data_IF_678407376623
#
_entry.id   IF_678407376623
#
_cell.length_a   1.000
_cell.length_b   1.000
_cell.length_c   1.000
_cell.angle_alpha   90.00
_cell.angle_beta   90.00
_cell.angle_gamma   90.00
#
_symmetry.space_group_name_H-M   'P 1'
#
loop_
_entity.id
_entity.type
_entity.pdbx_description
1 polymer ?
#
# COMPACT_ATOMS: atom_id res chain seq x y z
N UNK A 1 -38.57 -31.70 18.24
CA UNK A 1 -37.74 -30.53 18.30
C UNK A 1 -36.64 -30.47 17.19
N UNK A 2 -36.73 -29.98 16.11
CA UNK A 2 -35.69 -30.14 14.98
C UNK A 2 -34.14 -29.63 15.79
N UNK A 3 -32.94 -29.75 15.69
CA UNK A 3 -31.80 -29.05 15.75
C UNK A 3 -31.72 -28.31 14.18
N UNK A 4 -31.22 -27.21 14.49
CA UNK A 4 -30.68 -25.68 13.18
C UNK A 4 -29.68 -26.51 13.28
N UNK A 5 -28.85 -27.15 12.06
CA UNK A 5 -27.87 -27.16 11.73
C UNK A 5 -27.16 -26.30 11.59
N UNK A 6 -26.13 -25.12 12.10
CA UNK A 6 -25.68 -24.05 11.76
C UNK A 6 -25.16 -24.49 10.05
N UNK A 7 -25.91 -24.03 9.27
CA UNK A 7 -25.13 -23.95 7.55
C UNK A 7 -23.47 -22.99 7.62
N UNK A 8 -22.64 -23.94 7.65
CA UNK A 8 -21.31 -23.83 7.62
C UNK A 8 -21.07 -22.69 6.73
N UNK A 9 -21.38 -21.36 7.32
CA UNK A 9 -20.64 -20.32 6.72
C UNK A 9 -19.06 -21.03 5.58
N UNK A 10 -19.26 -20.34 4.68
CA UNK A 10 -18.43 -20.72 3.60
C UNK A 10 -17.15 -19.96 3.90
N UNK A 11 -16.40 -20.42 3.90
CA UNK A 11 -14.49 -19.95 4.50
C UNK A 11 -14.39 -18.41 3.46
N UNK A 12 -14.36 -17.22 4.80
CA UNK A 12 -14.03 -15.58 3.91
C UNK A 12 -12.80 -16.03 3.32
N UNK A 13 -12.64 -15.95 2.04
CA UNK A 13 -11.51 -16.10 1.09
C UNK A 13 -10.79 -15.04 1.30
N UNK A 14 -9.24 -15.12 1.30
CA UNK A 14 -8.50 -13.95 1.46
C UNK A 14 -7.48 -14.04 0.00
N UNK A 15 -7.84 -12.96 -0.96
CA UNK A 15 -7.31 -13.39 -2.48
C UNK A 15 -6.06 -12.37 -2.80
N UNK A 16 -6.87 -11.19 -2.33
CA UNK A 16 -5.98 -9.88 -2.67
C UNK A 16 -5.63 -9.14 -1.44
N UNK A 17 -4.28 -8.69 -0.65
CA UNK A 17 -4.19 -7.46 0.34
C UNK A 17 -2.87 -6.52 -0.29
N UNK A 18 -3.64 -5.29 0.35
CA UNK A 18 -2.60 -4.44 -0.26
C UNK A 18 -2.15 -3.40 1.41
N UNK A 19 -0.27 -3.67 1.22
CA UNK A 19 0.02 -2.68 2.15
C UNK A 19 0.35 -1.42 2.00
N UNK A 20 -0.45 -0.35 2.86
CA UNK A 20 -0.31 0.84 2.55
C UNK A 20 0.81 1.45 3.14
N UNK A 21 1.76 1.95 2.47
CA UNK A 21 2.51 2.46 3.46
C UNK A 21 2.65 3.68 3.99
N UNK A 22 2.84 4.37 5.07
CA UNK A 22 2.76 5.47 5.53
C UNK A 22 4.40 6.60 5.11
N UNK A 23 3.92 7.79 4.93
CA UNK A 23 5.11 8.60 4.49
C UNK A 23 6.23 8.45 5.58
N UNK A 24 5.80 8.53 7.17
CA UNK A 24 6.01 8.26 8.43
C UNK A 24 7.05 6.89 8.52
N UNK A 25 6.34 5.73 8.11
CA UNK A 25 6.68 4.60 8.12
C UNK A 25 8.33 4.63 7.32
N UNK A 26 8.16 4.98 6.29
CA UNK A 26 9.26 5.20 4.91
C UNK A 26 10.22 5.72 5.35
N UNK A 27 10.01 6.90 6.13
CA UNK A 27 11.22 7.98 6.41
C UNK A 27 11.91 7.18 7.33
N UNK A 28 11.25 6.89 8.44
CA UNK A 28 12.04 6.03 9.55
C UNK A 28 12.20 4.43 9.25
N UNK A 29 12.27 4.00 8.35
CA UNK A 29 12.59 3.03 8.13
C UNK A 29 13.10 2.35 7.03
N UNK A 30 14.68 1.81 6.94
CA UNK A 30 15.50 1.32 5.95
C UNK A 30 14.77 0.51 4.70
N UNK A 31 15.17 1.01 3.79
CA UNK A 31 14.76 0.31 2.68
C UNK A 31 14.53 -1.30 2.34
N UNK A 32 16.14 -1.65 2.94
CA UNK A 32 16.41 -2.96 2.72
C UNK A 32 15.36 -4.14 4.44
N UNK A 33 15.34 -3.27 5.16
CA UNK A 33 14.26 -3.78 6.12
C UNK A 33 12.55 -3.90 5.65
N UNK A 34 12.39 -2.80 5.08
CA UNK A 34 11.28 -2.62 4.22
C UNK A 34 10.58 -4.02 3.53
N UNK A 35 12.13 -3.87 2.29
CA UNK A 35 12.02 -5.07 1.78
C UNK A 35 12.04 -6.61 2.09
N UNK A 36 12.80 -6.70 3.23
CA UNK A 36 13.08 -8.25 3.97
C UNK A 36 11.72 -8.27 4.23
N UNK A 37 10.51 -7.78 5.06
CA UNK A 37 9.89 -7.08 6.08
C UNK A 37 8.45 -7.90 4.47
N UNK A 38 8.85 -7.37 3.55
CA UNK A 38 7.54 -7.38 2.26
C UNK A 38 7.70 -8.99 1.92
N UNK A 39 9.37 -9.12 2.03
CA UNK A 39 9.17 -10.48 0.99
C UNK A 39 8.88 -11.61 2.30
N UNK A 40 9.22 -11.35 3.47
CA UNK A 40 8.68 -12.72 4.60
C UNK A 40 7.20 -12.92 4.49
N UNK A 41 6.48 -11.26 4.75
CA UNK A 41 5.03 -11.43 4.60
C UNK A 41 4.58 -11.89 3.33
N UNK A 42 4.70 -11.65 1.90
CA UNK A 42 4.73 -12.49 1.19
C UNK A 42 4.73 -13.82 1.23
N UNK A 43 6.02 -14.50 1.45
CA UNK A 43 6.04 -15.96 2.25
C UNK A 43 5.20 -16.46 2.92
N UNK A 44 4.43 -16.07 3.67
CA UNK A 44 3.29 -16.30 4.70
C UNK A 44 1.74 -15.73 4.15
N UNK A 45 1.96 -15.30 3.13
CA UNK A 45 0.52 -15.33 2.39
C UNK A 45 0.69 -16.23 1.36
N UNK A 46 1.19 -16.61 0.85
CA UNK A 46 1.19 -18.03 0.05
C UNK A 46 0.64 -19.40 0.67
N UNK A 47 1.10 -19.52 2.21
CA UNK A 47 0.49 -20.15 2.97
C UNK A 47 -0.41 -20.13 3.14
N UNK A 48 -1.50 -19.03 3.07
CA UNK A 48 -2.95 -18.63 3.18
C UNK A 48 -3.73 -18.37 2.18
N UNK A 49 -2.71 -19.31 0.96
CA UNK A 49 -3.26 -19.19 -0.74
C UNK A 49 -3.51 -17.85 -0.86
N UNK A 50 -3.64 -16.82 -0.58
CA UNK A 50 -3.57 -15.54 -1.07
C UNK A 50 -2.45 -15.44 -2.28
N UNK A 51 -3.42 -14.67 -3.63
CA UNK A 51 -2.85 -14.70 -4.74
C UNK A 51 -2.01 -13.24 -5.00
N UNK A 52 -2.59 -12.39 -4.41
CA UNK A 52 -1.73 -10.83 -5.03
C UNK A 52 -1.81 -10.40 -3.68
N UNK A 53 -0.41 -9.80 -3.68
CA UNK A 53 0.46 -8.74 -2.47
C UNK A 53 0.57 -7.38 -3.00
N UNK A 54 0.01 -6.38 -2.83
CA UNK A 54 0.20 -5.40 -3.47
C UNK A 54 0.58 -4.44 -2.59
N UNK A 55 1.61 -3.65 -2.19
CA UNK A 55 2.48 -2.72 -1.78
C UNK A 55 2.50 -0.99 -2.61
N UNK A 56 1.29 -0.38 -1.74
CA UNK A 56 1.15 1.06 -2.22
C UNK A 56 2.14 1.47 -1.25
N UNK A 57 3.16 2.99 -2.06
CA UNK A 57 4.07 3.41 -1.65
C UNK A 57 3.81 4.85 -2.50
N UNK A 58 3.64 5.71 -1.60
CA UNK A 58 2.63 7.40 -2.53
C UNK A 58 4.32 7.74 -3.37
N UNK A 59 5.25 7.51 -3.61
CA UNK A 59 6.56 7.93 -3.49
C UNK A 59 6.57 6.89 -5.03
N UNK A 60 6.91 5.83 -5.31
CA UNK A 60 7.18 4.28 -5.74
C UNK A 60 8.68 4.29 -5.45
N UNK A 61 8.88 4.58 -4.23
CA UNK A 61 10.51 4.55 -4.01
C UNK A 61 11.12 2.94 -3.75
N UNK A 62 9.78 2.00 -3.37
CA UNK A 62 9.81 0.41 -3.15
C UNK A 62 9.95 0.17 -4.79
N UNK A 63 8.90 0.81 -5.49
CA UNK A 63 9.14 0.06 -6.84
C UNK A 63 10.05 0.47 -7.43
N UNK A 64 11.17 1.35 -7.43
CA UNK A 64 12.21 1.67 -8.05
C UNK A 64 13.41 0.80 -7.16
N UNK A 65 13.55 0.63 -5.78
CA UNK A 65 14.18 -0.46 -5.11
C UNK A 65 14.11 -1.86 -5.45
N UNK A 66 13.00 -1.97 -5.68
CA UNK A 66 12.78 -3.78 -6.42
C UNK A 66 13.45 -3.44 -8.16
N UNK A 67 12.96 -2.17 -8.64
CA UNK A 67 13.16 -2.71 -10.36
C UNK A 67 15.09 -3.02 -9.97
N UNK A 68 15.52 -2.09 -9.36
CA UNK A 68 17.06 -1.45 -9.27
C UNK A 68 17.68 -3.04 -8.71
N UNK A 69 17.32 -4.12 -7.82
CA UNK A 69 17.49 -5.31 -7.27
C UNK A 69 17.21 -6.14 -7.79
N UNK A 70 15.71 -6.24 -8.65
CA UNK A 70 15.41 -7.37 -9.24
C UNK A 70 14.90 -7.61 -10.69
N UNK A 71 15.16 -6.36 -11.35
CA UNK A 71 15.02 -5.94 -12.58
C UNK A 71 15.85 -6.87 -13.85
N UNK A 72 16.88 -6.97 -13.14
CA UNK A 72 17.77 -7.60 -14.35
C UNK A 72 17.88 -9.20 -14.49
N UNK A 73 17.35 -9.79 -13.67
CA UNK A 73 17.42 -11.21 -13.65
C UNK A 73 16.15 -11.97 -13.20
N UNK A 74 16.37 -13.07 -14.36
CA UNK A 74 14.97 -14.40 -14.37
C UNK A 74 14.46 -14.39 -13.27
N UNK A 75 15.30 -14.94 -12.18
CA UNK A 75 15.22 -15.80 -10.77
C UNK A 75 16.10 -15.30 -9.83
N UNK A 76 15.68 -14.98 -8.79
CA UNK A 76 16.30 -14.37 -7.72
C UNK A 76 16.42 -15.35 -6.75
N UNK A 77 17.14 -15.95 -5.39
CA UNK A 77 17.28 -16.79 -4.85
C UNK A 77 16.33 -15.33 -2.87
N UNK A 78 15.18 -15.35 -2.57
CA UNK A 78 15.18 -14.94 -1.22
C UNK A 78 16.09 -15.73 -0.15
N UNK A 79 16.82 -14.91 0.20
CA UNK A 79 17.76 -15.24 1.29
C UNK A 79 17.53 -14.18 2.39
N UNK A 80 16.78 -15.48 3.63
CA UNK A 80 16.41 -14.30 4.58
C UNK A 80 17.34 -13.55 5.23
N UNK A 81 18.67 -13.71 4.82
CA UNK A 81 19.90 -13.01 5.52
C UNK A 81 20.84 -12.88 4.54
N UNK A 82 20.28 -12.04 3.85
CA UNK A 82 21.32 -10.90 3.07
C UNK A 82 22.23 -9.98 4.22
N UNK A 83 23.34 -10.08 4.37
CA UNK A 83 24.34 -9.28 5.23
C UNK A 83 22.96 -7.97 5.57
N UNK A 84 23.27 -8.10 7.14
CA UNK A 84 22.71 -6.93 7.52
C UNK A 84 23.96 -5.43 6.99
N UNK A 85 23.47 -4.67 6.77
CA UNK A 85 23.94 -3.17 6.67
C UNK A 85 23.83 -2.72 8.65
N UNK A 86 25.09 -3.40 9.32
CA UNK A 86 25.41 -3.34 10.48
C UNK A 86 25.83 -1.93 10.15
N UNK A 87 25.53 -0.48 9.78
CA UNK A 87 25.88 0.76 9.93
C UNK A 87 24.73 1.39 10.62
N UNK A 88 25.29 2.01 11.46
CA UNK A 88 24.39 4.10 11.34
C UNK A 88 24.18 4.47 10.53
N UNK A 89 24.01 3.62 9.29
CA UNK A 89 23.97 4.70 7.81
C UNK A 89 22.47 5.38 7.80
N UNK A 90 22.73 6.35 7.37
CA UNK A 90 21.37 7.36 7.57
C UNK A 90 20.77 6.33 6.16
N UNK A 91 19.11 6.43 6.22
CA UNK A 91 18.58 5.51 4.72
C UNK A 91 19.00 6.81 3.48
N UNK A 92 19.15 6.05 2.50
CA UNK A 92 20.08 6.84 1.68
C UNK A 92 18.63 7.22 0.63
N UNK A 93 17.47 7.00 0.64
CA UNK A 93 15.82 7.61 0.79
C UNK A 93 16.72 9.04 0.46
N UNK A 94 16.89 9.96 1.33
CA UNK A 94 16.48 11.38 1.10
C UNK A 94 17.55 11.70 0.31
N UNK A 95 19.00 11.20 -0.12
CA UNK A 95 19.88 12.13 -1.23
C UNK A 95 18.92 11.56 -2.68
N UNK A 96 17.47 10.58 -2.99
CA UNK A 96 16.92 10.71 -3.80
C UNK A 96 15.34 11.21 -4.13
N UNK A 97 15.02 11.59 -2.56
CA UNK A 97 13.84 12.53 -2.43
C UNK A 97 14.08 14.48 -2.99
N UNK A 98 15.01 14.76 -3.11
CA UNK A 98 14.94 16.48 -4.02
C UNK A 98 15.02 16.16 -5.43
N UNK A 99 15.20 14.62 -6.02
CA UNK A 99 15.07 14.69 -7.33
C UNK A 99 13.56 14.21 -7.94
N UNK A 100 12.89 15.32 -7.56
CA UNK A 100 11.48 15.29 -8.54
C UNK A 100 11.14 14.74 -9.92
N UNK A 101 12.42 14.68 -10.41
CA UNK A 101 13.30 14.57 -11.60
C UNK A 101 13.46 13.15 -12.08
N UNK A 102 13.28 12.52 -11.03
CA UNK A 102 13.32 10.80 -11.23
C UNK A 102 11.87 10.48 -11.94
N UNK A 103 11.45 10.47 -13.44
CA UNK A 103 10.65 10.09 -13.94
C UNK A 103 11.10 8.95 -14.11
N UNK A 104 10.15 7.59 -13.13
CA UNK A 104 9.95 6.58 -13.60
C UNK A 104 10.48 5.86 -14.91
N UNK A 105 10.68 5.85 -15.93
CA UNK A 105 11.01 4.81 -16.90
C UNK A 105 9.71 4.54 -16.99
N UNK A 106 9.04 4.52 -17.89
CA UNK A 106 7.45 3.62 -18.67
C UNK A 106 7.76 1.94 -18.43
N UNK A 107 9.05 1.61 -18.88
CA UNK A 107 9.31 0.14 -19.01
C UNK A 107 9.66 -0.29 -17.79
N UNK A 108 9.32 0.21 -16.50
CA UNK A 108 9.49 -0.98 -15.62
C UNK A 108 8.77 -1.56 -14.86
N UNK A 109 9.41 -3.25 -14.74
CA UNK A 109 8.14 -3.59 -14.23
C UNK A 109 7.38 -3.76 -13.11
N UNK A 110 6.15 -3.77 -12.76
CA UNK A 110 5.69 -3.42 -11.55
C UNK A 110 5.90 -4.86 -10.76
N UNK A 111 5.62 -6.04 -11.63
CA UNK A 111 4.71 -7.36 -11.12
C UNK A 111 5.92 -7.98 -11.26
N UNK A 112 5.88 -9.00 -10.00
CA UNK A 112 6.78 -9.80 -9.64
C UNK A 112 6.31 -11.00 -8.91
N UNK A 113 6.53 -12.25 -9.20
CA UNK A 113 6.21 -13.27 -8.43
C UNK A 113 7.30 -13.56 -7.83
N UNK A 114 6.58 -14.25 -6.58
CA UNK A 114 6.94 -14.93 -5.56
C UNK A 114 6.61 -16.65 -5.24
N UNK A 115 7.51 -17.66 -5.40
CA UNK A 115 7.43 -18.85 -5.20
C UNK A 115 7.96 -19.21 -4.14
N UNK A 116 7.33 -20.50 -3.89
CA UNK A 116 7.99 -21.16 -2.78
C UNK A 116 8.60 -22.63 -3.78
N UNK A 117 9.49 -23.42 -3.20
CA UNK A 117 9.45 -24.75 -3.97
C UNK A 117 10.43 -25.50 -3.09
N UNK A 118 9.90 -26.18 -2.63
CA UNK A 118 10.17 -26.98 -1.26
C UNK A 118 10.82 -25.89 0.08
N UNK A 119 11.83 -26.18 0.02
CA UNK A 119 12.08 -24.94 1.34
C UNK A 119 12.78 -23.96 1.42
N UNK A 120 12.62 -23.71 -0.37
CA UNK A 120 13.26 -22.42 -0.99
C UNK A 120 12.53 -21.47 -1.21
N UNK A 121 12.90 -19.98 -1.24
CA UNK A 121 11.66 -19.04 -1.86
C UNK A 121 12.45 -18.14 -3.08
N UNK A 122 12.39 -18.11 -4.19
CA UNK A 122 12.42 -17.05 -5.40
C UNK A 122 11.64 -15.97 -5.48
N UNK A 123 11.97 -15.08 -5.87
CA UNK A 123 11.36 -13.82 -6.54
C UNK A 123 12.17 -13.53 -8.19
N UNK A 124 10.84 -13.58 -8.95
CA UNK A 124 11.07 -13.73 -10.45
C UNK A 124 10.24 -12.06 -10.75
N UNK A 125 10.52 -11.52 -12.36
CA UNK A 125 9.46 -11.10 -13.22
C UNK A 125 8.31 -11.73 -13.43
N UNK A 126 6.92 -10.79 -13.06
CA UNK A 126 6.11 -11.49 -13.53
C UNK A 126 5.48 -11.74 -14.92
N UNK A 127 5.32 -12.58 -15.22
CA UNK A 127 5.01 -12.45 -17.11
C UNK A 127 3.59 -13.34 -17.17
N UNK A 128 2.79 -12.25 -17.81
CA UNK A 128 1.68 -13.32 -18.36
C UNK A 128 1.60 -14.54 -18.85
N UNK A 129 2.81 -14.91 -19.63
CA UNK A 129 2.70 -15.92 -20.40
C UNK A 129 3.57 -17.25 -19.74
N UNK A 130 3.48 -16.99 -18.60
CA UNK A 130 4.15 -18.16 -17.22
C UNK A 130 3.00 -18.86 -17.28
N UNK A 131 3.34 -20.29 -16.73
CA UNK A 131 2.12 -21.42 -16.66
C UNK A 131 1.68 -21.29 -15.47
N UNK A 132 0.23 -21.20 -15.67
CA UNK A 132 -0.84 -20.77 -14.17
C UNK A 132 -0.34 -22.08 -13.22
N UNK A 133 0.21 -23.18 -13.43
CA UNK A 133 0.63 -23.99 -12.43
C UNK A 133 1.62 -23.55 -11.03
N UNK A 134 2.37 -22.47 -11.59
CA UNK A 134 3.49 -22.27 -10.58
C UNK A 134 2.41 -21.54 -8.61
N UNK A 135 2.69 -22.64 -7.98
CA UNK A 135 2.63 -22.15 -6.54
C UNK A 135 3.40 -20.37 -6.04
N UNK A 136 2.53 -19.67 -6.30
CA UNK A 136 3.12 -18.35 -5.95
C UNK A 136 2.17 -17.24 -5.51
N UNK A 137 2.65 -15.86 -5.12
CA UNK A 137 1.93 -15.27 -5.26
C UNK A 137 2.30 -13.83 -6.39
N UNK A 138 1.58 -13.29 -6.32
CA UNK A 138 1.79 -11.70 -7.27
C UNK A 138 2.08 -10.59 -6.74
N UNK A 139 3.25 -10.29 -6.46
CA UNK A 139 3.95 -9.17 -5.57
C UNK A 139 3.34 -8.15 -6.76
N UNK A 140 2.67 -6.65 -6.64
CA UNK A 140 2.56 -5.52 -7.02
C UNK A 140 3.44 -4.29 -6.47
N UNK A 141 3.77 -3.63 -7.36
CA UNK A 141 3.96 -2.12 -6.19
C UNK A 141 3.23 -1.00 -7.49
N UNK A 142 2.73 -0.45 -6.28
CA UNK A 142 2.00 0.84 -6.65
C UNK A 142 2.46 2.37 -6.50
N UNK A 143 1.98 2.86 -6.98
CA UNK A 143 2.37 4.65 -6.96
C UNK A 143 0.86 5.16 -6.72
N UNK A 144 1.17 6.97 -6.27
CA UNK A 144 0.08 7.60 -6.51
C UNK A 144 -0.35 8.00 -7.90
N UNK A 145 1.00 7.66 -8.88
CA UNK A 145 1.15 8.00 -10.78
C UNK A 145 0.07 6.59 -11.16
N UNK A 146 -0.20 5.64 -10.63
CA UNK A 146 -0.56 4.91 -11.36
C UNK A 146 -2.10 5.06 -11.78
N UNK A 147 -2.46 5.71 -10.55
CA UNK A 147 -4.42 5.80 -10.80
C UNK A 147 -4.43 7.15 -11.64
N UNK A 148 -3.61 7.98 -11.65
CA UNK A 148 -3.53 8.64 -12.31
C UNK A 148 -3.32 8.88 -13.79
N UNK A 149 -2.24 7.80 -14.20
CA UNK A 149 -1.82 8.11 -15.61
C UNK A 149 -3.13 6.79 -15.83
N UNK A 150 -3.75 6.10 -15.65
CA UNK A 150 -4.57 4.87 -15.81
C UNK A 150 -6.17 5.79 -16.07
N UNK A 151 -6.07 6.92 -15.81
CA UNK A 151 -7.41 7.42 -15.72
C UNK A 151 -7.44 8.01 -17.03
N UNK A 152 -6.07 8.95 -16.86
CA UNK A 152 -5.77 9.75 -18.36
C UNK A 152 -5.94 9.35 -19.82
N UNK A 153 -4.95 7.89 -19.25
CA UNK A 153 -5.02 7.33 -20.49
C UNK A 153 -6.47 6.00 -20.80
N UNK A 154 -7.66 6.21 -20.00
CA UNK A 154 -8.71 5.16 -20.17
C UNK A 154 -9.24 6.28 -21.18
N UNK A 155 -9.89 5.55 -22.51
CA UNK A 155 -10.61 6.22 -23.03
C UNK A 155 -11.96 6.14 -22.14
N UNK A 156 -12.85 7.32 -22.05
CA UNK A 156 -13.97 7.85 -21.86
C UNK A 156 -14.79 6.40 -22.78
N UNK A 157 -15.87 5.77 -21.74
CA UNK A 157 -16.77 4.84 -22.50
C UNK A 157 -17.81 6.13 -22.50
N UNK A 158 -18.42 6.14 -23.66
CA UNK A 158 -19.64 6.62 -24.61
C UNK A 158 -20.96 5.90 -23.53
N UNK A 159 -20.88 6.33 -22.01
CA UNK A 159 -21.94 6.01 -21.68
C UNK A 159 -23.45 6.91 -21.67
N UNK A 160 -24.05 6.11 -22.53
CA UNK A 160 -25.39 6.86 -23.03
C UNK A 160 -26.21 7.95 -22.12
N UNK A 161 -26.34 9.04 -22.08
CA UNK A 161 -27.07 9.73 -21.35
C UNK A 161 -28.36 9.21 -20.63
N UNK A 162 -29.08 8.91 -19.47
CA UNK A 162 -30.03 8.57 -19.61
C UNK A 162 -30.97 9.33 -19.85
N UNK A 163 -32.40 8.74 -20.53
CA UNK A 163 -33.33 9.55 -21.16
C UNK A 163 -34.38 9.44 -20.50
N UNK A 164 -34.71 9.12 -19.40
CA UNK A 164 -35.66 8.63 -18.64
C UNK A 164 -35.84 10.49 -17.40
N UNK A 165 -36.02 11.53 -17.91
CA UNK A 165 -35.92 12.51 -16.88
C UNK A 165 -37.26 12.17 -15.62
N UNK A 166 -37.05 12.33 -14.37
CA UNK A 166 -38.31 12.43 -13.71
C UNK A 166 -38.94 14.05 -13.21
N UNK A 167 -40.02 14.17 -13.37
CA UNK A 167 -40.68 14.99 -13.27
C UNK A 167 -41.15 15.78 -11.89
N UNK A 168 -40.48 16.14 -11.28
CA UNK A 168 -40.95 16.94 -9.51
C UNK A 168 -41.94 17.47 -9.50
N UNK A 169 -43.05 16.97 -9.53
CA UNK A 169 -44.37 17.60 -8.96
C UNK A 169 -44.36 18.00 -7.84
N UNK A 170 -44.54 19.39 -7.84
CA UNK A 170 -44.93 20.46 -6.52
C UNK A 170 -43.61 20.79 -5.81
N UNK A 171 -42.76 21.24 -6.22
CA UNK A 171 -41.17 21.94 -5.46
C UNK A 171 -41.86 23.37 -6.31
N UNK A 172 -42.40 24.58 -4.81
CA UNK A 172 -43.14 25.58 -5.38
C UNK A 172 -42.16 26.87 -6.01
N UNK A 173 -42.10 26.95 -7.52
CA UNK A 173 -42.34 28.43 -8.03
C UNK A 173 -42.79 28.60 -9.24
N UNK A 174 -43.51 29.07 -9.77
CA UNK A 174 -44.46 28.70 -10.85
C UNK A 174 -43.83 29.00 -12.21
N UNK A 175 -42.46 29.44 -12.30
CA UNK A 175 -41.41 29.63 -13.42
C UNK A 175 -40.78 28.56 -13.62
N UNK A 176 -40.42 27.30 -13.22
CA UNK A 176 -39.37 26.72 -13.08
C UNK A 176 -40.15 25.13 -13.24
N UNK A 177 -39.54 24.55 -14.03
CA UNK A 177 -39.58 23.21 -14.58
C UNK A 177 -38.84 22.50 -13.63
N UNK A 178 -38.76 21.85 -13.03
CA UNK A 178 -37.57 20.94 -12.22
C UNK A 178 -37.84 19.66 -12.95
N UNK A 179 -36.74 19.12 -13.13
CA UNK A 179 -36.55 17.40 -13.90
C UNK A 179 -34.93 16.91 -13.74
N UNK A 180 -35.25 15.85 -12.80
CA UNK A 180 -34.23 15.23 -12.50
C UNK A 180 -33.54 14.09 -12.92
N UNK A 181 -32.76 13.23 -13.46
CA UNK A 181 -32.02 11.89 -13.74
C UNK A 181 -31.57 11.10 -13.04
N UNK A 182 -31.56 9.85 -12.29
CA UNK A 182 -30.86 9.10 -11.49
C UNK A 182 -30.16 8.66 -12.69
N UNK A 183 -28.74 8.60 -12.50
CA UNK A 183 -28.27 7.67 -13.37
C UNK A 183 -27.72 6.57 -13.21
N UNK A 184 -27.86 4.58 -13.94
CA UNK A 184 -28.07 4.19 -13.97
C UNK A 184 -26.60 3.48 -12.98
N UNK A 185 -26.93 2.31 -12.32
CA UNK A 185 -25.82 2.03 -11.62
C UNK A 185 -24.35 1.80 -11.99
N UNK A 186 -24.04 1.37 -13.64
CA UNK A 186 -23.12 1.61 -14.72
C UNK A 186 -22.52 3.06 -14.43
N UNK A 187 -22.90 4.27 -14.45
CA UNK A 187 -22.88 5.11 -14.55
C UNK A 187 -21.85 6.12 -13.57
N UNK A 188 -22.77 5.34 -12.14
CA UNK A 188 -22.02 5.61 -10.91
C UNK A 188 -20.88 4.94 -10.39
N UNK A 189 -20.98 3.31 -10.32
CA UNK A 189 -19.72 2.56 -9.95
C UNK A 189 -18.64 2.40 -11.21
N UNK A 190 -18.94 2.72 -12.60
CA UNK A 190 -18.01 2.88 -13.78
C UNK A 190 -17.48 1.87 -13.77
N UNK A 191 -18.04 0.53 -13.76
CA UNK A 191 -16.97 -1.20 -13.09
C UNK A 191 -15.74 -1.28 -14.63
N UNK A 192 -15.88 -0.40 -15.72
CA UNK A 192 -14.74 -0.21 -16.49
C UNK A 192 -13.28 0.38 -16.04
N UNK A 193 -14.01 1.72 -15.32
CA UNK A 193 -12.39 2.35 -14.75
C UNK A 193 -12.00 0.94 -13.38
N UNK A 194 -13.09 1.09 -13.06
CA UNK A 194 -12.36 0.12 -12.00
C UNK A 194 -12.01 -1.39 -12.19
N UNK A 195 -11.71 -1.56 -13.22
CA UNK A 195 -10.73 -3.21 -14.44
C UNK A 195 -9.85 -2.08 -14.75
N UNK A 196 -9.74 -1.27 -14.92
CA UNK A 196 -8.50 -0.11 -15.54
C UNK A 196 -7.38 -0.10 -14.58
N UNK A 197 -8.14 0.44 -13.42
CA UNK A 197 -7.72 0.99 -12.14
C UNK A 197 -6.68 -0.37 -11.39
N UNK A 198 -7.31 -1.36 -11.62
CA UNK A 198 -7.50 -3.20 -11.12
C UNK A 198 -6.11 -4.09 -11.84
N UNK A 199 -5.69 -2.91 -12.83
CA UNK A 199 -4.71 -3.92 -14.34
C UNK A 199 -3.50 -3.17 -14.31
N UNK A 200 -2.82 -4.14 -13.87
CA UNK A 200 -0.74 -3.42 -14.00
C UNK A 200 -0.67 -4.53 -14.89
N UNK A 201 0.51 -3.71 -15.69
CA UNK A 201 1.28 -4.26 -16.41
C UNK A 201 0.52 -5.87 -17.75
N UNK A 202 -1.03 -5.42 -17.56
CA UNK A 202 -1.68 -6.04 -18.59
C UNK A 202 -2.28 -7.29 -17.86
N UNK A 203 -2.14 -7.04 -16.46
CA UNK A 203 -2.62 -8.30 -15.43
C UNK A 203 -3.88 -7.40 -14.70
N UNK A 204 -5.18 -7.88 -14.58
CA UNK A 204 -6.30 -8.29 -13.53
C UNK A 204 -6.06 -8.71 -12.33
N UNK A 205 -5.76 -7.45 -11.26
CA UNK A 205 -5.13 -8.06 -9.51
C UNK A 205 -6.45 -7.98 -8.88
N UNK A 206 -7.65 -7.44 -9.09
CA UNK A 206 -8.91 -7.85 -8.48
C UNK A 206 -9.13 -6.45 -7.72
N UNK A 207 -10.19 -6.50 -7.06
CA UNK A 207 -10.22 -5.38 -6.11
C UNK A 207 -9.93 -5.97 -5.07
N UNK A 208 -8.80 -5.54 -3.56
CA UNK A 208 -8.50 -5.71 -2.35
C UNK A 208 -9.37 -5.72 -1.62
N UNK A 209 -8.99 -7.19 -0.96
CA UNK A 209 -9.94 -7.88 0.42
C UNK A 209 -10.04 -7.31 1.90
N UNK A 210 -8.80 -7.24 1.97
CA UNK A 210 -7.83 -6.33 3.05
C UNK A 210 -6.77 -5.20 2.80
N UNK A 211 -6.78 -4.17 3.51
CA UNK A 211 -6.05 -3.19 3.11
C UNK A 211 -5.26 -3.21 4.35
N UNK A 212 -4.29 -3.16 4.81
CA UNK A 212 -3.56 -2.80 5.76
C UNK A 212 -3.01 -1.44 5.95
N UNK A 213 -3.18 -0.88 6.62
CA UNK A 213 -2.17 1.02 7.12
C UNK A 213 -1.05 0.55 7.71
N UNK A 214 0.42 0.65 6.94
CA UNK A 214 1.34 0.63 8.09
C UNK A 214 2.43 1.95 8.59
N UNK A 215 1.85 1.71 9.81
CA UNK A 215 2.41 2.98 10.63
C UNK A 215 4.03 2.92 10.86
N UNK A 216 4.90 3.90 11.42
CA UNK A 216 5.91 3.97 12.33
C UNK A 216 5.86 2.99 13.32
N UNK A 217 7.06 2.01 13.71
CA UNK A 217 7.10 1.40 15.38
C UNK A 217 7.75 2.45 16.03
N UNK A 218 7.35 2.57 17.26
CA UNK A 218 7.86 2.97 18.59
C UNK A 218 9.57 2.96 18.41
N UNK A 219 10.19 1.81 17.97
CA UNK A 219 11.78 2.08 17.69
C UNK A 219 12.17 2.44 16.50
N UNK A 220 11.27 2.86 15.29
CA UNK A 220 11.70 3.75 14.59
C UNK A 220 11.61 4.88 14.38
N UNK A 221 10.67 5.56 15.05
CA UNK A 221 10.59 6.44 15.41
C UNK A 221 11.27 7.26 16.75
N UNK A 222 11.97 6.40 17.80
CA UNK A 222 13.10 6.76 18.73
C UNK A 222 14.46 6.47 17.80
N UNK A 223 14.44 5.71 17.09
CA UNK A 223 15.73 5.71 16.43
C UNK A 223 15.96 7.16 15.77
N UNK A 224 14.74 7.20 14.84
CA UNK A 224 14.79 8.84 14.22
C UNK A 224 15.27 10.14 15.16
N UNK A 225 14.64 10.21 16.06
CA UNK A 225 14.53 11.11 16.85
C UNK A 225 16.28 11.21 17.18
N UNK A 226 16.86 10.07 17.92
CA UNK A 226 18.40 9.88 18.16
C UNK A 226 19.76 9.95 16.59
N UNK A 227 18.91 10.21 15.14
CA UNK A 227 19.74 10.32 14.33
C UNK A 227 19.34 11.91 14.25
N UNK A 228 18.23 12.47 14.21
CA UNK A 228 17.91 13.54 14.18
C UNK A 228 18.81 14.50 14.82
N UNK A 229 18.94 14.53 16.07
CA UNK A 229 19.61 15.16 17.07
C UNK A 229 20.91 14.84 16.80
N UNK A 230 21.81 13.92 16.62
CA UNK A 230 22.98 13.64 16.11
C UNK A 230 23.49 14.50 14.81
N UNK A 231 22.53 14.31 13.73
CA UNK A 231 22.69 14.76 12.24
C UNK A 231 22.49 16.32 12.63
N UNK A 232 21.84 16.67 13.74
CA UNK A 232 21.78 18.39 13.88
C UNK A 232 23.02 18.69 15.05
N UNK A 233 23.50 18.22 15.56
CA UNK A 233 24.88 18.11 16.36
C UNK A 233 25.65 18.15 14.85
N UNK A 234 25.83 16.85 14.25
CA UNK A 234 26.99 16.97 13.10
C UNK A 234 26.99 18.78 12.53
N UNK A 235 26.11 19.12 12.22
CA UNK A 235 26.05 20.53 11.62
C UNK A 235 26.47 21.45 12.07
N UNK A 236 26.19 21.46 13.44
CA UNK A 236 26.72 22.28 14.51
C UNK A 236 28.20 22.36 14.48
N UNK A 237 28.85 20.95 14.55
CA UNK A 237 30.37 21.05 13.98
C UNK A 237 30.52 21.51 12.86
N UNK A 238 29.88 21.20 12.22
CA UNK A 238 30.55 21.65 10.59
C UNK A 238 30.58 23.07 10.48
N UNK A 239 29.50 23.90 10.93
CA UNK A 239 29.80 25.05 10.75
C UNK A 239 30.87 25.47 12.19
N UNK A 240 30.92 24.77 12.89
CA UNK A 240 32.43 25.33 13.76
C UNK A 240 33.77 25.37 13.22
N UNK A 241 33.81 23.96 12.15
CA UNK A 241 34.96 23.10 11.82
C UNK A 241 34.65 23.11 10.08
N UNK A 242 34.25 23.97 9.83
CA UNK A 242 33.97 23.84 8.13
C UNK A 242 35.04 23.00 7.53
N UNK A 243 36.33 23.27 7.59
CA UNK A 243 37.52 22.57 6.69
C UNK A 243 37.23 21.29 6.96
N UNK A 244 36.77 20.67 7.80
CA UNK A 244 36.90 19.55 8.38
C UNK A 244 36.15 18.31 8.55
N UNK A 245 34.63 18.50 8.38
CA UNK A 245 33.78 17.97 7.93
C UNK A 245 32.95 18.29 6.39
N UNK A 246 32.53 17.34 5.82
CA UNK A 246 31.61 17.03 4.97
C UNK A 246 30.24 17.47 5.57
N UNK A 247 29.51 17.97 4.74
CA UNK A 247 28.11 18.70 5.21
C UNK A 247 27.30 17.49 5.16
N UNK A 248 26.59 17.15 6.27
CA UNK A 248 25.80 16.18 6.03
C UNK A 248 24.45 15.78 5.19
N UNK A 249 24.44 15.17 4.13
CA UNK A 249 22.80 15.04 3.65
C UNK A 249 22.25 14.64 4.79
N UNK A 250 21.13 15.65 5.12
CA UNK A 250 19.94 15.18 5.77
C UNK A 250 18.83 16.12 5.56
N UNK A 251 17.69 15.15 5.48
CA UNK A 251 16.59 15.47 5.03
C UNK A 251 16.12 16.58 5.93
N UNK A 252 14.88 17.34 6.44
CA UNK A 252 14.34 17.85 7.14
C UNK A 252 13.26 17.53 8.02
N UNK A 253 13.25 17.32 8.88
CA UNK A 253 13.21 17.06 10.37
C UNK A 253 11.36 17.41 10.58
N UNK A 254 10.97 16.95 9.85
CA UNK A 254 9.43 16.79 9.99
C UNK A 254 8.46 16.88 10.74
N UNK A 255 8.76 17.46 12.36
CA UNK A 255 8.49 17.44 13.52
C UNK A 255 6.95 17.16 13.38
N UNK A 256 6.06 17.21 12.46
CA UNK A 256 4.22 17.09 12.38
C UNK A 256 4.35 15.99 12.23
N UNK A 257 4.94 15.32 11.31
CA UNK A 257 4.73 13.69 10.77
C UNK A 257 5.38 12.66 12.41
N UNK A 258 6.10 13.44 12.91
CA UNK A 258 6.80 12.77 14.15
C UNK A 258 5.36 12.81 14.98
N UNK A 259 5.04 14.15 15.36
CA UNK A 259 3.56 13.80 16.62
C UNK A 259 2.74 13.62 16.01
N UNK A 260 2.54 13.13 14.54
CA UNK A 260 1.20 12.45 14.20
C UNK A 260 1.35 11.32 14.02
N UNK A 261 2.36 10.44 14.09
CA UNK A 261 3.27 9.12 14.35
C UNK A 261 2.83 8.53 15.68
N UNK A 262 3.20 9.60 16.83
CA UNK A 262 3.24 9.52 18.02
C UNK A 262 1.54 9.21 18.32
N UNK A 263 1.63 9.89 17.98
CA UNK A 263 -0.91 10.13 18.35
C UNK A 263 -0.76 8.79 18.18
N UNK A 264 -0.96 8.77 16.67
CA UNK A 264 -1.55 7.48 16.24
C UNK A 264 -0.88 6.26 17.35
N UNK A 265 -0.29 6.06 17.67
CA UNK A 265 0.20 5.15 18.85
C UNK A 265 -0.83 5.26 20.11
N UNK A 266 -0.64 6.78 20.58
CA UNK A 266 -1.20 6.87 22.11
C UNK A 266 -2.97 6.22 21.49
N UNK A 267 -3.21 7.03 20.20
CA UNK A 267 -4.62 6.83 20.43
C UNK A 267 -5.27 5.02 20.03
N UNK A 268 -4.07 4.32 19.62
CA UNK A 268 -4.37 2.79 19.78
C UNK A 268 -4.28 1.97 20.86
N UNK A 269 -3.34 2.79 21.92
CA UNK A 269 -3.31 2.21 23.72
C UNK A 269 -4.58 3.05 24.23
N UNK A 270 -5.07 3.72 23.69
CA UNK A 270 -6.04 4.30 24.54
C UNK A 270 -7.97 3.54 24.23
N UNK A 271 -7.73 3.76 23.05
CA UNK A 271 -9.11 3.49 22.54
C UNK A 271 -9.53 1.99 22.43
N UNK A 272 -8.48 0.91 22.67
CA UNK A 272 -8.35 -0.80 22.51
C UNK A 272 -9.42 -1.86 21.93
N UNK A 273 -10.55 -1.28 21.52
CA UNK A 273 -11.60 -1.93 21.01
C UNK A 273 -12.16 -1.24 19.56
N UNK A 274 -12.04 0.53 19.27
CA UNK A 274 -11.97 0.58 18.22
C UNK A 274 -11.04 1.31 17.78
N UNK A 275 -10.43 0.43 16.48
CA UNK A 275 -9.44 0.15 15.76
C UNK A 275 -9.78 1.94 15.10
N UNK A 276 -9.36 2.86 15.45
CA UNK A 276 -8.94 4.18 14.66
C UNK A 276 -8.28 4.27 13.84
N UNK A 277 -8.44 4.10 12.19
CA UNK A 277 -7.72 3.80 11.70
C UNK A 277 -7.50 5.22 11.25
N UNK A 278 -6.15 5.56 11.57
CA UNK A 278 -5.49 6.48 11.24
C UNK A 278 -5.48 6.55 9.43
N UNK A 279 -6.43 8.24 9.45
CA UNK A 279 -6.04 8.66 7.35
C UNK A 279 -4.40 7.93 7.23
N UNK A 280 -4.63 7.65 6.03
CA UNK A 280 -3.09 7.09 5.44
C UNK A 280 -2.35 7.80 5.25
N UNK A 281 -1.80 9.26 5.95
CA UNK A 281 -1.33 10.47 6.08
C UNK A 281 -2.18 11.22 5.09
N UNK A 282 -1.51 12.50 5.13
CA UNK A 282 -1.90 13.88 4.36
C UNK A 282 -1.94 13.19 2.82
N UNK A 283 -1.16 12.33 2.27
CA UNK A 283 -1.28 11.53 0.98
C UNK A 283 -2.16 10.78 0.45
N UNK A 284 -3.70 10.32 1.55
CA UNK A 284 -4.55 9.56 1.50
C UNK A 284 -4.04 7.98 0.72
N UNK A 285 -4.49 7.51 0.45
CA UNK A 285 -4.85 6.13 -0.12
C UNK A 285 -5.75 6.06 -1.23
N UNK A 286 -5.44 5.57 -2.59
CA UNK A 286 -6.56 5.27 -3.70
C UNK A 286 -7.81 4.76 -3.23
N UNK A 287 -9.23 6.05 -3.10
CA UNK A 287 -10.10 5.28 -2.50
C UNK A 287 -10.97 4.06 -3.18
N UNK A 288 -10.79 3.79 -4.26
CA UNK A 288 -10.74 2.31 -5.06
C UNK A 288 -10.16 1.31 -4.20
N UNK A 289 -9.12 1.48 -3.66
CA UNK A 289 -8.80 0.22 -1.95
C UNK A 289 -9.87 0.21 -1.32
N UNK A 290 -10.84 1.31 -1.08
CA UNK A 290 -11.45 1.21 0.39
C UNK A 290 -12.89 0.50 -0.08
N UNK A 291 -12.78 0.75 -1.52
CA UNK A 291 -14.62 0.34 -1.98
C UNK A 291 -15.42 -1.12 -1.00
N UNK A 292 -13.93 -2.23 -1.28
CA UNK A 292 -15.07 -3.21 -0.36
C UNK A 292 -13.72 -3.87 0.40
N UNK A 293 -12.89 -3.36 0.74
CA UNK A 293 -11.52 -3.61 1.55
C UNK A 293 -11.94 -3.66 3.11
N UNK A 294 -11.46 -4.71 4.09
CA UNK A 294 -11.34 -4.31 5.41
C UNK A 294 -10.12 -3.23 5.15
N UNK A 295 -10.26 -2.68 6.32
CA UNK A 295 -9.57 -1.73 6.60
C UNK A 295 -8.70 -2.21 7.72
N UNK A 296 -7.27 -2.16 8.61
CA UNK A 296 -6.95 -2.53 9.38
C UNK A 296 -5.21 -1.69 9.36
N UNK A 297 -5.32 -1.35 10.86
CA UNK A 297 -3.65 -0.99 11.03
C UNK A 297 -2.75 -1.77 11.35
N UNK A 298 -1.66 -1.54 10.99
CA UNK A 298 -0.58 -1.92 11.63
C UNK A 298 0.80 -0.55 12.39
N UNK A 299 1.81 -1.31 13.56
CA UNK A 299 2.76 -0.46 13.57
C UNK A 299 4.16 -1.51 13.46
N UNK A 300 4.84 -0.87 11.84
CA UNK A 300 5.90 -1.89 11.70
C UNK A 300 5.05 -2.79 10.85
N UNK A 301 6.39 -3.23 9.68
CA UNK A 301 5.73 -4.50 8.75
C UNK A 301 6.02 -5.56 9.32
N UNK A 302 6.63 -5.93 10.57
CA UNK A 302 7.23 -7.53 10.92
C UNK A 302 5.73 -8.23 10.74
N UNK A 303 6.34 -9.70 10.64
CA UNK A 303 5.72 -10.56 10.62
C UNK A 303 4.35 -10.69 11.63
N UNK A 304 5.11 -10.00 12.64
CA UNK A 304 3.87 -10.26 14.07
C UNK A 304 2.50 -9.76 13.93
N UNK A 305 2.96 -8.60 13.67
CA UNK A 305 2.18 -7.18 13.34
C UNK A 305 1.44 -7.74 12.14
N UNK A 306 1.70 -7.75 10.87
CA UNK A 306 0.97 -8.03 9.81
C UNK A 306 -0.18 -9.23 9.91
N UNK A 307 0.45 -10.34 10.77
CA UNK A 307 -0.29 -11.57 10.44
C UNK A 307 -1.28 -11.19 11.67
N UNK A 308 -0.77 -10.15 12.55
CA UNK A 308 -2.28 -9.69 13.36
C UNK A 308 -3.83 -9.57 12.33
N UNK A 309 -3.24 -8.57 11.55
CA UNK A 309 -4.10 -7.77 10.51
C UNK A 309 -4.79 -9.01 9.56
N UNK A 310 -4.04 -9.96 9.19
CA UNK A 310 -4.81 -11.42 8.55
C UNK A 310 -5.28 -12.03 8.88
N UNK A 311 -4.98 -11.88 10.58
CA UNK A 311 -5.94 -12.73 11.55
C UNK A 311 -7.21 -12.04 11.82
N UNK A 312 -7.23 -11.24 12.04
CA UNK A 312 -8.01 -10.07 12.27
C UNK A 312 -9.14 -9.96 10.73
N UNK A 313 -9.13 -10.31 9.89
CA UNK A 313 -9.68 -9.79 8.47
C UNK A 313 -10.39 -11.67 8.83
N UNK A 314 -10.01 -12.82 9.08
CA UNK A 314 -10.84 -14.08 9.05
C UNK A 314 -12.08 -14.22 9.88
N UNK A 315 -11.62 -13.36 11.64
CA UNK A 315 -12.67 -12.88 12.43
C UNK A 315 -13.82 -11.83 12.17
N UNK A 316 -13.76 -11.23 10.74
CA UNK A 316 -14.82 -10.08 10.56
C UNK A 316 -15.68 -10.58 10.11
N UNK A 317 -16.82 -10.12 10.49
CA UNK A 317 -17.98 -10.09 9.81
C UNK A 317 -18.66 -9.11 8.76
N UNK A 318 -18.55 -9.24 7.57
CA UNK A 318 -18.73 -8.35 6.97
C UNK A 318 -20.69 -8.71 6.15
N UNK A 319 -20.80 -7.52 6.31
CA UNK A 319 -22.31 -6.97 6.34
C UNK A 319 -22.48 -6.81 4.75
N UNK A 320 -21.72 -6.12 4.03
CA UNK A 320 -22.08 -5.57 2.86
C UNK A 320 -23.25 -5.01 2.39
N UNK A 321 -23.38 -4.05 3.27
CA UNK A 321 -24.71 -2.57 3.46
C UNK A 321 -26.06 -3.57 3.88
N UNK A 322 -26.24 -4.95 4.45
CA UNK A 322 -27.12 -5.78 5.10
C UNK A 322 -27.41 -5.32 6.54
#
# INVERSE_FOLDING_TARGET
MATEKSKGKAPICLSHVVSALSEGFLRHTRVERIEQCILLNALELIQDNVKTFTVYDRRGLLHNHFWKSYGDGDRWPIRPNRRKARGWDVPDYFCDVHNEDSTIPEDQCSLYLIERQGKDAYISKYNVSQPRNLTGIILCFLDHKHAHSRILRAKCHDYKLPENWIDIKGVLNAMCEMKYIIPPDEHICQPYMQRELCSVDGVDLGMPDLVISVQPGMYDIIRFIIIAVYVKLIWVLFILFPQWIKPPVAAPVDIGIIIRSILARIGTLIFKETQVVYAFGPSGIPPWFLAEAEIHQCFGMDLSSFRKCVNAFFNCQRRNGR
#
